data_IF_746893198946
#
_entry.id   IF_746893198946
#
_cell.length_a   1.000
_cell.length_b   1.000
_cell.length_c   1.000
_cell.angle_alpha   90.00
_cell.angle_beta   90.00
_cell.angle_gamma   90.00
#
_symmetry.space_group_name_H-M   'P 1'
#
loop_
_entity.id
_entity.type
_entity.pdbx_description
1 polymer ?
#
# COMPACT_ATOMS: atom_id res chain seq x y z
N UNK A 1 74.37 3.68 -37.76
CA UNK A 1 73.27 4.30 -37.79
C UNK A 1 72.19 4.19 -36.28
N UNK A 2 71.96 5.62 -35.32
CA UNK A 2 71.68 5.57 -34.24
C UNK A 2 70.03 5.40 -34.43
N UNK A 3 69.28 4.63 -33.97
CA UNK A 3 68.04 4.86 -33.93
C UNK A 3 67.20 5.69 -32.70
N UNK A 4 66.37 6.66 -33.36
CA UNK A 4 65.80 7.46 -32.03
C UNK A 4 64.71 6.81 -31.68
N UNK A 5 64.72 7.20 -30.49
CA UNK A 5 63.97 6.48 -29.35
C UNK A 5 62.67 7.31 -29.14
N UNK A 6 61.76 6.97 -29.54
CA UNK A 6 60.50 7.79 -29.49
C UNK A 6 59.54 7.79 -28.04
N UNK A 7 59.67 9.04 -27.85
CA UNK A 7 59.39 9.14 -25.99
C UNK A 7 57.69 8.37 -26.32
N UNK A 8 57.51 7.61 -25.65
CA UNK A 8 55.68 7.85 -25.84
C UNK A 8 55.55 8.93 -24.69
N UNK A 9 54.44 9.54 -24.87
CA UNK A 9 53.97 10.17 -24.40
C UNK A 9 52.74 9.99 -23.23
N UNK A 10 52.83 9.93 -22.28
CA UNK A 10 51.60 9.29 -21.04
C UNK A 10 50.53 9.66 -21.39
N UNK A 11 49.49 9.19 -21.79
CA UNK A 11 48.18 9.59 -22.14
C UNK A 11 47.57 9.58 -20.65
N UNK A 12 47.01 11.01 -20.17
CA UNK A 12 46.76 11.45 -19.01
C UNK A 12 45.14 11.02 -19.29
N UNK A 13 44.11 10.54 -18.66
CA UNK A 13 42.74 9.88 -19.27
C UNK A 13 42.62 10.96 -17.79
N UNK A 14 41.52 12.22 -18.99
CA UNK A 14 40.73 13.13 -18.18
C UNK A 14 39.13 11.91 -17.20
N UNK A 15 39.66 12.24 -16.33
CA UNK A 15 38.21 11.42 -15.10
C UNK A 15 37.58 11.83 -14.89
N UNK A 16 36.95 13.39 -15.69
CA UNK A 16 35.96 14.70 -14.52
C UNK A 16 34.50 14.01 -15.65
N UNK A 17 34.90 13.97 -16.98
CA UNK A 17 33.30 13.10 -17.61
C UNK A 17 33.45 12.73 -16.74
N UNK A 18 33.98 11.41 -16.90
CA UNK A 18 33.48 10.31 -16.14
C UNK A 18 33.00 10.08 -14.32
N UNK A 19 33.21 11.14 -13.97
CA UNK A 19 32.81 11.26 -12.54
C UNK A 19 31.64 11.90 -12.73
N UNK A 20 31.39 13.64 -13.75
CA UNK A 20 29.91 14.07 -14.06
C UNK A 20 29.19 12.47 -14.56
N UNK A 21 28.88 11.97 -15.41
CA UNK A 21 27.70 10.78 -15.83
C UNK A 21 27.62 9.88 -14.73
N UNK A 22 28.71 9.00 -13.92
CA UNK A 22 28.56 8.63 -12.52
C UNK A 22 27.58 9.24 -11.84
N UNK A 23 28.04 10.55 -11.25
CA UNK A 23 27.00 11.38 -10.58
C UNK A 23 25.80 11.78 -11.09
N UNK A 24 26.01 12.01 -12.46
CA UNK A 24 24.13 12.16 -13.01
C UNK A 24 23.17 10.65 -12.70
N UNK A 25 24.03 9.58 -13.33
CA UNK A 25 23.13 8.62 -12.87
C UNK A 25 22.80 8.29 -11.44
N UNK A 26 23.98 8.47 -10.57
CA UNK A 26 23.53 8.09 -9.18
C UNK A 26 22.57 9.70 -9.05
N UNK A 27 22.25 10.70 -9.18
CA UNK A 27 21.05 11.12 -8.67
C UNK A 27 19.86 10.74 -9.62
N UNK A 28 19.71 10.46 -11.08
CA UNK A 28 19.11 9.76 -11.64
C UNK A 28 17.96 8.66 -10.60
N UNK A 29 18.98 7.90 -10.08
CA UNK A 29 18.68 6.73 -9.67
C UNK A 29 18.14 7.20 -8.07
N UNK A 30 18.34 8.23 -7.18
CA UNK A 30 18.21 8.57 -6.37
C UNK A 30 16.82 9.21 -6.26
N UNK A 31 16.15 10.13 -7.75
CA UNK A 31 14.81 10.81 -7.62
C UNK A 31 14.19 9.78 -8.60
N UNK A 32 14.79 9.00 -9.67
CA UNK A 32 13.80 7.69 -9.76
C UNK A 32 13.38 6.51 -8.64
N UNK A 33 14.16 6.56 -7.46
CA UNK A 33 13.98 5.59 -6.37
C UNK A 33 12.06 5.98 -5.24
N UNK A 34 11.57 5.40 -6.40
CA UNK A 34 9.84 5.63 -5.68
C UNK A 34 10.24 4.36 -4.51
N UNK A 35 9.75 5.26 -3.07
CA UNK A 35 9.78 4.46 -2.16
C UNK A 35 8.25 3.53 -2.16
N UNK A 36 8.02 2.28 -2.22
CA UNK A 36 6.96 1.45 -1.83
C UNK A 36 6.51 2.15 -0.46
N UNK A 37 5.30 2.12 -0.09
CA UNK A 37 4.87 1.93 1.44
C UNK A 37 4.69 1.10 1.84
N UNK A 38 5.76 0.91 3.45
CA UNK A 38 5.79 -0.40 3.94
C UNK A 38 4.64 -1.07 4.21
N UNK A 39 4.40 -2.08 3.97
CA UNK A 39 3.77 -3.12 4.12
C UNK A 39 3.70 -3.15 5.89
N UNK A 40 2.22 -3.50 6.22
CA UNK A 40 2.06 -3.59 7.79
C UNK A 40 3.01 -5.35 7.81
N UNK A 41 2.59 -6.50 7.07
CA UNK A 41 2.63 -7.77 7.23
C UNK A 41 2.64 -8.25 5.65
N UNK A 42 3.87 -9.26 5.72
CA UNK A 42 3.45 -9.49 4.11
C UNK A 42 2.65 -10.58 4.29
N UNK A 43 2.06 -10.20 2.97
CA UNK A 43 0.95 -11.22 2.86
C UNK A 43 1.16 -12.11 1.35
N UNK A 44 0.39 -13.10 1.09
CA UNK A 44 0.88 -13.86 -0.23
C UNK A 44 -0.75 -13.93 -0.85
N UNK A 45 -1.25 -12.86 -1.16
CA UNK A 45 -2.43 -13.18 -1.90
C UNK A 45 -2.78 -13.82 -3.37
N UNK A 46 -3.63 -14.71 -3.03
CA UNK A 46 -4.19 -15.77 -4.08
C UNK A 46 -4.08 -15.20 -5.47
N UNK A 47 -3.98 -16.32 -6.67
CA UNK A 47 -3.47 -15.83 -8.23
C UNK A 47 -4.69 -15.44 -8.70
N UNK A 48 -4.81 -14.60 -9.59
CA UNK A 48 -6.34 -14.00 -10.22
C UNK A 48 -5.29 -13.44 -12.17
N UNK A 49 -5.64 -13.93 -13.20
CA UNK A 49 -5.98 -13.28 -13.83
C UNK A 49 -6.52 -12.18 -14.72
N UNK A 50 -6.67 -11.51 -13.69
CA UNK A 50 -6.90 -9.71 -13.68
C UNK A 50 -5.85 -8.85 -14.41
N UNK A 51 -6.93 -8.05 -14.97
CA UNK A 51 -5.71 -7.01 -15.72
C UNK A 51 -5.62 -5.85 -14.93
N UNK A 52 -7.22 -5.77 -14.30
CA UNK A 52 -6.94 -4.41 -13.31
C UNK A 52 -5.93 -4.14 -12.33
N UNK A 53 -5.55 -2.77 -12.42
CA UNK A 53 -4.52 -2.43 -11.70
C UNK A 53 -5.27 -1.81 -10.56
N UNK A 54 -4.88 -2.11 -9.02
CA UNK A 54 -5.31 -1.27 -7.69
C UNK A 54 -5.30 0.40 -8.30
N UNK A 55 -6.22 1.18 -7.61
CA UNK A 55 -6.06 2.34 -7.62
C UNK A 55 -4.64 2.85 -6.72
N UNK A 56 -4.05 4.10 -6.91
CA UNK A 56 -3.04 4.35 -5.99
C UNK A 56 -3.64 5.33 -5.01
N UNK A 57 -4.52 5.93 -5.34
CA UNK A 57 -5.58 7.62 -4.50
C UNK A 57 -6.44 6.89 -4.11
N UNK A 58 -7.07 7.37 -3.69
CA UNK A 58 -8.58 7.57 -2.44
C UNK A 58 -8.84 6.20 -2.43
N UNK A 59 -8.01 5.68 -1.68
CA UNK A 59 -8.04 4.33 -1.02
C UNK A 59 -8.03 3.95 0.12
N UNK A 60 -8.73 2.92 0.43
CA UNK A 60 -9.21 1.95 1.56
C UNK A 60 -8.38 0.69 1.89
N UNK A 61 -7.27 0.23 2.23
CA UNK A 61 -6.85 -1.09 1.93
C UNK A 61 -6.84 -2.31 3.70
N UNK A 62 -8.08 -2.98 3.52
CA UNK A 62 -8.20 -4.00 4.42
C UNK A 62 -7.02 -4.93 4.38
N UNK A 63 -6.10 -5.21 4.92
CA UNK A 63 -4.82 -6.13 5.13
C UNK A 63 -5.83 -7.41 5.66
N UNK A 64 -5.42 -8.50 5.46
CA UNK A 64 -5.53 -10.00 6.31
C UNK A 64 -4.61 -10.88 6.36
N UNK A 65 -3.99 -10.86 7.39
CA UNK A 65 -2.54 -11.90 7.58
C UNK A 65 -3.27 -13.19 7.68
N UNK A 66 -2.45 -14.00 7.61
CA UNK A 66 -1.87 -15.51 7.86
C UNK A 66 -2.32 -16.12 9.10
N UNK A 67 -1.91 -15.12 9.99
CA UNK A 67 -3.19 -15.42 11.03
C UNK A 67 -4.02 -14.94 11.78
N UNK A 68 -4.56 -14.47 10.72
CA UNK A 68 -5.80 -14.01 10.98
C UNK A 68 -6.16 -12.64 11.36
N UNK A 69 -5.32 -11.56 11.49
CA UNK A 69 -4.93 -10.42 12.16
C UNK A 69 -5.05 -9.15 10.97
N UNK A 70 -5.95 -8.34 11.08
CA UNK A 70 -6.68 -7.05 10.60
C UNK A 70 -5.84 -6.28 10.07
N UNK A 71 -5.11 -5.28 9.42
CA UNK A 71 -4.49 -4.02 9.35
C UNK A 71 -5.24 -3.32 8.23
N UNK A 72 -5.36 -2.17 8.45
CA UNK A 72 -5.50 -0.73 7.59
C UNK A 72 -4.88 0.14 7.12
N UNK A 73 -4.66 0.54 5.85
CA UNK A 73 -4.02 1.48 5.10
C UNK A 73 -4.76 2.08 4.38
N UNK A 74 -4.69 3.57 4.38
CA UNK A 74 -5.33 4.33 3.81
C UNK A 74 -4.73 5.16 3.30
N UNK A 75 -4.92 6.26 1.86
CA UNK A 75 -4.36 6.85 1.46
C UNK A 75 -3.95 8.57 2.76
N UNK A 76 -2.79 8.94 2.38
CA UNK A 76 -2.30 9.96 3.19
C UNK A 76 -3.51 11.11 3.46
N UNK A 77 -3.73 11.54 2.01
CA UNK A 77 -4.83 12.43 2.63
C UNK A 77 -5.86 12.77 3.28
N UNK A 78 -6.64 11.48 3.33
CA UNK A 78 -7.65 11.30 4.07
C UNK A 78 -7.34 10.92 5.83
N UNK A 79 -6.11 10.24 5.59
CA UNK A 79 -6.08 10.07 7.54
C UNK A 79 -6.40 11.47 8.50
N UNK A 80 -5.86 12.14 8.12
CA UNK A 80 -6.70 13.04 8.89
C UNK A 80 -8.04 13.43 9.50
N UNK A 81 -8.46 13.64 7.77
CA UNK A 81 -10.27 13.89 8.25
C UNK A 81 -10.87 12.76 8.69
N UNK A 82 -9.71 11.07 8.61
CA UNK A 82 -10.25 10.13 9.29
C UNK A 82 -10.98 9.67 10.95
N UNK A 83 -9.33 10.95 10.98
CA UNK A 83 -9.27 10.32 12.72
C UNK A 83 -10.23 11.53 13.46
N UNK A 84 -10.14 12.70 12.51
CA UNK A 84 -11.21 13.47 13.30
C UNK A 84 -12.66 13.00 13.08
N UNK A 85 -13.14 12.65 12.49
CA UNK A 85 -14.27 11.71 12.09
C UNK A 85 -14.67 10.69 13.66
N UNK A 86 -13.43 9.69 13.77
CA UNK A 86 -13.13 8.65 14.36
C UNK A 86 -13.11 9.35 16.02
N UNK A 87 -12.89 10.57 15.96
CA UNK A 87 -12.61 11.06 17.24
C UNK A 87 -14.17 11.23 17.92
N UNK A 88 -15.08 12.17 16.89
CA UNK A 88 -16.34 12.37 17.16
C UNK A 88 -17.05 11.74 17.62
N UNK A 89 -16.96 10.23 16.72
CA UNK A 89 -18.25 9.08 17.11
C UNK A 89 -17.87 8.54 17.95
N UNK A 90 -16.27 8.32 18.65
CA UNK A 90 -15.88 7.74 19.69
C UNK A 90 -15.47 8.62 21.11
N UNK A 91 -15.81 9.97 20.96
CA UNK A 91 -15.82 10.72 21.57
C UNK A 91 -13.89 10.94 22.38
N UNK A 92 -13.26 10.82 21.58
CA UNK A 92 -11.70 10.62 21.63
C UNK A 92 -11.28 12.40 21.04
N UNK A 93 -10.29 12.85 22.12
CA UNK A 93 -9.36 14.00 21.46
C UNK A 93 -7.82 13.46 20.98
N UNK A 94 -7.61 13.81 20.15
CA UNK A 94 -6.41 13.75 19.09
C UNK A 94 -6.02 15.40 19.19
N UNK A 95 -4.78 15.37 20.01
CA UNK A 95 -3.58 16.53 19.63
C UNK A 95 -3.24 16.67 17.90
N UNK A 96 -3.16 17.63 17.78
CA UNK A 96 -1.82 18.15 16.47
C UNK A 96 -0.93 17.74 16.21
N UNK A 97 -0.12 17.11 17.02
CA UNK A 97 1.44 16.10 16.74
C UNK A 97 0.12 14.49 16.86
N UNK A 98 -0.45 14.54 17.01
CA UNK A 98 -0.58 12.99 17.20
C UNK A 98 -1.42 12.82 15.55
N UNK A 99 -2.26 13.80 14.95
CA UNK A 99 -2.89 13.83 13.49
C UNK A 99 -1.65 13.94 12.67
N UNK A 100 -0.53 14.28 12.64
CA UNK A 100 0.53 14.13 12.14
C UNK A 100 1.17 12.96 12.20
N UNK A 101 1.25 12.65 13.55
CA UNK A 101 1.98 10.93 13.28
C UNK A 101 1.20 9.80 13.22
N UNK A 102 0.02 10.58 12.96
CA UNK A 102 -0.87 9.33 12.36
C UNK A 102 -1.37 9.38 10.34
N UNK A 103 -0.97 10.51 10.43
CA UNK A 103 -0.94 10.75 8.34
C UNK A 103 0.45 10.39 7.95
N UNK A 104 1.99 9.90 9.15
CA UNK A 104 2.67 9.19 8.38
C UNK A 104 2.75 7.93 9.19
N UNK A 105 2.06 6.99 9.86
CA UNK A 105 1.71 5.78 10.56
C UNK A 105 1.67 5.44 8.81
N UNK A 106 2.60 3.96 8.57
CA UNK A 106 1.99 3.66 7.04
C UNK A 106 0.83 3.03 6.94
N UNK A 107 0.60 1.79 8.32
CA UNK A 107 -0.60 1.02 8.58
C UNK A 107 -1.14 1.29 9.85
N UNK A 108 -2.47 0.86 10.12
CA UNK A 108 -2.89 0.75 11.85
C UNK A 108 -3.18 -0.67 11.84
N UNK A 109 -3.03 -1.41 12.64
CA UNK A 109 -3.31 -2.19 13.17
C UNK A 109 -3.58 -3.11 14.68
N UNK A 110 -3.89 -1.63 15.55
CA UNK A 110 -4.58 -2.02 17.01
C UNK A 110 -5.53 -1.44 17.06
N UNK A 111 -6.60 -1.89 18.19
CA UNK A 111 -7.61 -1.79 19.00
C UNK A 111 -7.70 -0.13 19.11
N UNK A 112 -8.66 0.45 19.22
CA UNK A 112 -9.04 1.32 19.65
C UNK A 112 -8.56 1.87 20.95
N UNK A 113 -8.71 1.05 22.03
CA UNK A 113 -8.20 1.08 23.24
C UNK A 113 -6.35 1.39 23.43
N UNK A 114 -5.91 1.04 22.21
CA UNK A 114 -4.39 0.94 22.12
C UNK A 114 -3.96 2.06 21.25
N UNK A 115 -5.03 3.14 20.72
CA UNK A 115 -4.72 3.87 19.82
C UNK A 115 -4.12 4.85 19.57
N UNK A 116 -4.03 5.78 20.90
CA UNK A 116 -3.39 7.04 20.99
C UNK A 116 -1.94 6.28 21.59
N UNK A 117 -1.71 4.80 22.20
CA UNK A 117 -0.47 4.96 22.17
C UNK A 117 0.52 4.99 21.11
N UNK A 118 0.01 3.95 20.34
CA UNK A 118 0.46 3.62 18.92
C UNK A 118 0.38 5.13 18.17
N UNK A 119 -0.28 5.84 18.15
CA UNK A 119 -0.22 7.53 17.45
C UNK A 119 1.18 8.26 18.01
N UNK A 120 1.17 7.71 19.38
CA UNK A 120 2.48 8.68 19.72
C UNK A 120 3.70 7.93 19.75
N UNK A 121 4.14 7.01 19.51
CA UNK A 121 5.00 6.07 18.81
C UNK A 121 5.49 6.48 17.38
N UNK A 122 6.73 6.93 17.35
CA UNK A 122 7.36 7.48 16.18
C UNK A 122 7.42 6.43 14.62
N UNK A 123 7.24 6.52 13.34
CA UNK A 123 7.20 5.56 12.69
C UNK A 123 8.34 4.72 12.42
N UNK A 124 9.51 5.35 13.33
CA UNK A 124 10.60 3.82 13.40
C UNK A 124 10.39 3.26 13.87
N UNK A 125 10.04 3.74 14.66
CA UNK A 125 9.74 2.35 16.29
C UNK A 125 8.39 1.72 15.95
N UNK A 126 7.60 1.63 15.12
CA UNK A 126 6.24 0.61 14.51
C UNK A 126 7.18 -0.04 13.69
N UNK A 127 7.59 -0.15 12.67
CA UNK A 127 8.60 -0.80 11.85
C UNK A 127 8.95 -2.41 12.23
N UNK A 128 8.84 -3.10 12.24
CA UNK A 128 8.88 -4.57 12.87
C UNK A 128 8.50 -4.71 14.41
N UNK A 129 7.54 -3.96 14.32
CA UNK A 129 7.01 -3.90 15.82
C UNK A 129 5.48 -5.15 15.42
N UNK A 130 5.64 -6.29 15.91
CA UNK A 130 4.52 -7.37 15.74
C UNK A 130 3.09 -6.49 16.19
N UNK A 131 2.02 -6.16 15.84
CA UNK A 131 0.83 -5.53 16.44
C UNK A 131 -0.32 -6.61 16.28
N UNK A 132 -1.40 -6.34 17.10
CA UNK A 132 -2.51 -7.21 17.28
C UNK A 132 -3.43 -7.32 16.25
N UNK A 133 -3.43 -6.18 15.73
CA UNK A 133 -4.29 -6.13 14.75
C UNK A 133 -5.86 -5.61 15.33
N UNK A 134 -6.45 -4.97 13.99
CA UNK A 134 -7.79 -5.01 14.60
C UNK A 134 -8.72 -5.74 14.60
N UNK A 135 -9.76 -5.76 15.62
CA UNK A 135 -10.39 -6.51 16.11
C UNK A 135 -11.63 -6.54 15.21
N UNK A 136 -11.89 -7.98 14.56
CA UNK A 136 -12.81 -7.96 14.06
C UNK A 136 -13.78 -9.33 14.04
N UNK A 137 -14.29 -9.43 15.17
CA UNK A 137 -14.49 -10.59 15.83
C UNK A 137 -16.37 -10.43 15.58
N UNK A 138 -17.24 -11.27 16.18
CA UNK A 138 -18.44 -11.26 15.87
C UNK A 138 -19.33 -9.66 16.81
N UNK A 139 -18.70 -10.15 17.88
CA UNK A 139 -19.05 -9.35 19.11
C UNK A 139 -18.60 -7.68 19.17
N UNK A 140 -17.69 -8.17 18.66
CA UNK A 140 -16.60 -6.82 18.74
C UNK A 140 -15.69 -6.43 16.96
N UNK A 141 -16.85 -5.69 15.95
CA UNK A 141 -16.06 -5.53 15.15
C UNK A 141 -15.67 -4.14 15.06
N UNK A 142 -14.68 -3.81 15.12
CA UNK A 142 -13.84 -2.22 15.21
C UNK A 142 -13.64 -1.57 13.68
N UNK A 143 -13.76 -2.44 12.77
CA UNK A 143 -13.58 -2.24 11.52
C UNK A 143 -14.77 -1.30 11.08
N UNK A 144 -15.50 -1.60 11.45
CA UNK A 144 -16.93 -1.25 11.02
C UNK A 144 -16.89 0.51 11.36
N UNK A 145 -16.41 0.74 12.39
CA UNK A 145 -16.08 2.37 12.79
C UNK A 145 -14.50 3.37 11.96
N UNK A 146 -14.09 2.23 11.27
CA UNK A 146 -12.93 2.75 11.04
C UNK A 146 -13.64 3.01 9.18
N UNK A 147 -14.33 2.09 8.44
CA UNK A 147 -15.09 2.34 7.17
C UNK A 147 -15.78 2.90 7.30
N UNK A 148 -16.69 3.54 8.34
CA UNK A 148 -17.89 4.88 8.41
C UNK A 148 -17.05 5.99 9.08
N UNK A 149 -16.24 6.37 9.40
CA UNK A 149 -14.96 7.13 9.23
C UNK A 149 -14.53 7.66 8.04
N UNK A 150 -14.03 6.51 7.52
CA UNK A 150 -13.76 6.88 5.97
C UNK A 150 -14.23 7.26 4.81
N UNK A 151 -16.19 6.78 4.97
CA UNK A 151 -16.82 7.56 4.39
C UNK A 151 -16.79 9.15 4.36
N UNK A 152 -17.20 8.84 5.61
CA UNK A 152 -17.69 10.13 6.39
C UNK A 152 -16.26 11.53 6.35
N UNK A 153 -15.57 11.02 5.72
CA UNK A 153 -14.57 12.05 6.07
C UNK A 153 -14.37 12.14 4.20
N UNK A 154 -14.16 11.44 3.44
CA UNK A 154 -14.37 11.94 2.04
C UNK A 154 -15.43 12.77 1.81
N UNK A 155 -16.28 13.32 1.70
CA UNK A 155 -17.28 14.12 1.88
C UNK A 155 -18.64 13.81 0.35
N UNK A 156 -18.38 12.88 0.39
CA UNK A 156 -18.89 12.47 -0.96
C UNK A 156 -17.71 12.22 -1.75
N UNK A 157 -17.07 12.47 -2.08
CA UNK A 157 -15.99 11.56 -3.19
C UNK A 157 -15.92 10.06 -3.26
N UNK A 158 -15.69 9.79 -4.71
CA UNK A 158 -16.04 8.13 -4.21
C UNK A 158 -14.47 7.36 -3.61
N UNK A 159 -14.52 6.88 -2.78
CA UNK A 159 -13.07 5.64 -2.23
C UNK A 159 -12.91 4.44 -2.77
N UNK A 160 -12.07 3.96 -2.67
CA UNK A 160 -11.90 3.12 -3.85
C UNK A 160 -11.13 1.84 -2.11
N UNK A 161 -12.35 1.05 -1.93
CA UNK A 161 -11.98 -0.30 -1.33
C UNK A 161 -11.29 -1.54 -1.53
N UNK A 162 -10.38 -1.48 -1.09
CA UNK A 162 -9.58 -2.77 -1.33
C UNK A 162 -9.12 -3.90 -0.26
N UNK A 163 -9.43 -5.03 -0.31
CA UNK A 163 -8.83 -6.14 0.30
C UNK A 163 -8.07 -6.88 -0.01
N UNK A 164 -6.68 -7.30 0.75
CA UNK A 164 -5.38 -8.12 0.79
C UNK A 164 -5.61 -8.85 1.57
N UNK A 165 -6.12 -10.30 1.10
CA UNK A 165 -5.68 -11.64 2.00
C UNK A 165 -4.57 -12.17 1.88
N UNK A 166 -4.62 -12.81 2.69
CA UNK A 166 -3.46 -14.04 2.66
C UNK A 166 -4.42 -15.42 2.24
N UNK A 167 -3.48 -15.95 1.30
CA UNK A 167 -4.23 -17.39 0.70
C UNK A 167 -4.71 -18.43 2.06
N UNK A 168 -4.30 -18.12 3.14
CA UNK A 168 -4.10 -19.09 4.30
C UNK A 168 -5.20 -18.44 5.01
N UNK A 169 -6.01 -17.03 4.50
CA UNK A 169 -6.95 -16.59 5.84
C UNK A 169 -8.17 -17.55 6.02
N UNK A 170 -8.57 -17.65 7.09
CA UNK A 170 -9.20 -18.23 7.31
C UNK A 170 -10.86 -17.81 7.41
N UNK A 171 -11.84 -18.14 6.62
CA UNK A 171 -13.02 -17.99 5.83
C UNK A 171 -14.33 -16.65 7.16
N UNK A 172 -13.99 -17.06 8.60
CA UNK A 172 -14.84 -16.31 9.45
C UNK A 172 -13.87 -15.17 9.53
N UNK A 173 -12.76 -15.01 9.28
CA UNK A 173 -12.30 -13.44 9.74
C UNK A 173 -12.54 -12.77 7.88
N UNK A 174 -12.49 -13.61 6.86
CA UNK A 174 -12.65 -12.94 5.86
C UNK A 174 -14.13 -12.02 5.58
N UNK A 175 -15.09 -13.44 6.57
CA UNK A 175 -16.50 -12.54 5.91
C UNK A 175 -16.68 -11.91 7.34
N UNK A 176 -15.91 -11.70 8.53
CA UNK A 176 -16.32 -10.40 9.45
C UNK A 176 -15.49 -9.18 8.68
N UNK A 177 -14.89 -9.42 7.90
CA UNK A 177 -14.13 -7.86 7.29
C UNK A 177 -15.28 -7.01 6.26
N UNK A 178 -15.96 -8.41 5.46
CA UNK A 178 -17.04 -8.41 4.54
C UNK A 178 -18.41 -7.94 5.10
N UNK A 179 -18.44 -8.44 5.99
CA UNK A 179 -20.00 -7.97 7.30
C UNK A 179 -19.83 -6.63 7.40
N UNK A 180 -18.28 -6.31 8.04
CA UNK A 180 -18.17 -4.90 7.97
C UNK A 180 -18.16 -3.64 7.25
N UNK A 181 -17.96 -3.91 6.00
CA UNK A 181 -18.23 -3.11 4.59
C UNK A 181 -19.48 -3.44 4.48
N UNK A 182 -20.63 -4.61 4.58
CA UNK A 182 -22.12 -4.10 3.83
C UNK A 182 -23.00 -3.31 5.11
N UNK A 183 -21.97 -3.24 6.29
CA UNK A 183 -22.68 -2.96 7.43
C UNK A 183 -22.56 -1.45 7.06
N UNK A 184 -22.11 -1.16 6.37
CA UNK A 184 -21.62 0.63 5.66
C UNK A 184 -21.99 0.82 4.31
N UNK A 185 -23.01 -0.11 4.27
CA UNK A 185 -23.29 -0.30 2.53
C UNK A 185 -22.77 -0.21 1.52
N UNK A 186 -21.47 -0.45 1.78
CA UNK A 186 -20.75 -0.42 0.70
C UNK A 186 -20.28 -2.50 0.36
N UNK A 187 -20.96 -2.14 -0.98
CA UNK A 187 -20.61 -3.30 -1.50
C UNK A 187 -20.11 -3.60 -3.07
N UNK A 188 -18.90 -2.61 -2.91
CA UNK A 188 -18.16 -2.69 -4.04
C UNK A 188 -16.93 -2.30 -3.24
N UNK A 189 -15.91 -3.50 -3.37
CA UNK A 189 -14.39 -3.77 -2.78
C UNK A 189 -13.88 -4.74 -4.00
N UNK A 190 -12.23 -4.09 -4.48
CA UNK A 190 -11.68 -4.98 -5.04
C UNK A 190 -11.26 -5.84 -4.16
N UNK A 191 -10.55 -7.23 -5.01
CA UNK A 191 -9.65 -8.12 -4.33
C UNK A 191 -8.47 -7.92 -4.74
N UNK A 192 -7.46 -7.77 -4.40
CA UNK A 192 -6.11 -7.67 -4.59
C UNK A 192 -5.35 -9.02 -4.36
N UNK A 193 -5.01 -9.32 -5.61
CA UNK A 193 -4.37 -10.82 -6.18
C UNK A 193 -3.08 -10.20 -6.71
N UNK A 194 -2.28 -11.61 -6.64
CA UNK A 194 -0.80 -12.00 -7.47
C UNK A 194 -1.98 -12.11 -8.82
N UNK A 195 -0.87 -11.42 -9.84
CA UNK A 195 -0.84 -11.36 -11.46
C UNK A 195 -0.49 -12.80 -11.74
N UNK A 196 -1.47 -13.50 -12.38
CA UNK A 196 -0.93 -14.93 -13.25
C UNK A 196 -1.15 -15.13 -14.86
N UNK A 197 -0.37 -15.52 -15.31
CA UNK A 197 -0.62 -15.40 -17.23
C UNK A 197 -2.29 -15.97 -17.84
N UNK A 198 -2.71 -15.84 -18.45
CA UNK A 198 -3.76 -16.15 -18.81
C UNK A 198 -3.62 -17.75 -19.45
N UNK A 199 -4.04 -18.57 -19.10
CA UNK A 199 -3.90 -20.44 -19.55
C UNK A 199 -4.27 -19.94 -21.41
N UNK A 200 -2.96 -20.55 -22.23
CA UNK A 200 -3.06 -20.27 -23.73
C UNK A 200 -4.53 -21.00 -24.19
N UNK A 201 -5.56 -20.52 -24.94
CA UNK A 201 -6.61 -21.03 -25.74
C UNK A 201 -8.08 -20.51 -24.79
N UNK A 202 -7.53 -20.59 -23.51
CA UNK A 202 -8.87 -20.30 -23.63
C UNK A 202 -9.56 -18.73 -23.42
N UNK A 203 -11.15 -18.52 -23.32
CA UNK A 203 -12.07 -17.56 -24.37
C UNK A 203 -11.39 -16.49 -23.31
N UNK A 204 -10.73 -16.00 -22.23
CA UNK A 204 -10.28 -14.72 -22.01
C UNK A 204 -8.93 -14.41 -22.46
N UNK A 205 -8.17 -15.80 -22.55
CA UNK A 205 -6.77 -14.97 -23.73
C UNK A 205 -6.91 -15.00 -25.43
N UNK A 206 -8.19 -15.22 -25.94
CA UNK A 206 -8.57 -15.20 -26.92
C UNK A 206 -9.28 -13.33 -27.30
N UNK A 207 -9.90 -13.26 -25.89
CA UNK A 207 -10.65 -11.73 -25.81
C UNK A 207 -9.23 -11.00 -25.70
N UNK A 208 -8.30 -11.04 -25.13
CA UNK A 208 -7.37 -10.01 -24.58
C UNK A 208 -6.53 -9.77 -26.23
N UNK A 209 -5.99 -11.07 -26.90
CA UNK A 209 -5.57 -11.32 -28.39
C UNK A 209 -6.41 -9.97 -29.05
N UNK A 210 -7.60 -10.33 -29.01
CA UNK A 210 -8.44 -9.52 -29.93
C UNK A 210 -8.34 -7.98 -29.62
N UNK A 211 -8.62 -7.48 -28.24
CA UNK A 211 -8.50 -6.00 -27.65
C UNK A 211 -6.96 -5.57 -28.06
N UNK A 212 -5.95 -6.21 -27.80
CA UNK A 212 -4.92 -6.02 -28.08
C UNK A 212 -4.17 -5.78 -29.15
N UNK A 213 -4.88 -6.65 -30.44
CA UNK A 213 -5.13 -6.33 -31.45
C UNK A 213 -5.52 -5.08 -32.13
N UNK A 214 -6.66 -4.90 -31.77
CA UNK A 214 -7.74 -3.69 -31.62
C UNK A 214 -7.10 -1.95 -31.45
N UNK A 215 -6.43 -2.36 -30.50
CA UNK A 215 -5.10 -1.19 -30.15
C UNK A 215 -4.22 -0.72 -31.38
N UNK A 216 -3.77 -1.48 -31.47
CA UNK A 216 -2.85 -1.04 -32.60
C UNK A 216 -3.21 -0.82 -34.41
N UNK A 217 -4.31 -0.79 -34.01
CA UNK A 217 -4.91 -0.44 -35.53
C UNK A 217 -5.36 1.10 -35.19
#
# INVERSE_FOLDING_TARGET
MARAKIKRGSTSVDMTPMCDVAFLLLTFFILAAQFKPSEAVEVNPPSSVSNKVAPEKDFLNVTISKDNKVYLMMDPKIKGAVLDELGKERNMSFSAQDKKNFENADYIGVPFSQLKQFIALKPEQVKGMELPGIPVDSTNNELKAWISAAINAQMGEQLNFLIKGDDAVKYPTFKAVIDAFKANDQYKYNLVTNSKAVPEGSELYKKNMMEHNAEKK
#
